data_IF_510388048600
#
_entry.id   IF_510388048600
#
_cell.length_a   1.000
_cell.length_b   1.000
_cell.length_c   1.000
_cell.angle_alpha   90.00
_cell.angle_beta   90.00
_cell.angle_gamma   90.00
#
_symmetry.space_group_name_H-M   'P 1'
#
loop_
_entity.id
_entity.type
_entity.pdbx_description
1 polymer ?
#
# COMPACT_ATOMS: atom_id res chain seq x y z
N UNK A 1 -16.23 51.76 -51.93
CA UNK A 1 -17.02 51.29 -50.97
C UNK A 1 -15.79 50.07 -50.66
N UNK A 2 -14.81 50.41 -49.49
CA UNK A 2 -13.55 49.54 -49.85
C UNK A 2 -13.66 48.36 -48.28
N UNK A 3 -13.45 47.74 -49.06
CA UNK A 3 -13.99 46.46 -48.07
C UNK A 3 -12.57 45.45 -47.59
N UNK A 4 -12.51 46.20 -45.85
CA UNK A 4 -11.26 45.44 -45.34
C UNK A 4 -11.46 43.85 -45.17
N UNK A 5 -10.87 43.00 -45.32
CA UNK A 5 -10.89 41.43 -44.80
C UNK A 5 -10.11 41.75 -43.69
N UNK A 6 -10.59 41.26 -42.54
CA UNK A 6 -9.69 41.26 -41.33
C UNK A 6 -9.23 39.72 -40.99
N UNK A 7 -7.94 39.44 -41.25
CA UNK A 7 -7.67 37.95 -41.15
C UNK A 7 -7.41 37.87 -39.31
N UNK A 8 -8.34 37.15 -38.60
CA UNK A 8 -7.76 36.88 -37.29
C UNK A 8 -7.35 35.80 -37.50
N UNK A 9 -5.54 35.75 -36.86
CA UNK A 9 -4.58 34.58 -36.83
C UNK A 9 -5.05 34.17 -35.08
N UNK A 10 -5.95 33.11 -35.06
CA UNK A 10 -6.01 32.48 -33.87
C UNK A 10 -4.61 31.58 -33.46
N UNK A 11 -4.24 31.72 -32.79
CA UNK A 11 -2.58 31.23 -32.19
C UNK A 11 -2.88 30.65 -31.33
N UNK A 12 -3.45 29.09 -31.27
CA UNK A 12 -3.68 28.09 -30.93
C UNK A 12 -2.52 27.17 -29.97
N UNK A 13 -2.71 27.96 -28.36
CA UNK A 13 -1.48 27.87 -27.71
C UNK A 13 -1.42 25.97 -27.25
N UNK A 14 -1.30 25.16 -27.91
CA UNK A 14 -1.14 24.19 -28.00
C UNK A 14 -0.63 23.86 -26.35
N UNK A 15 -1.09 23.58 -25.46
CA UNK A 15 -0.10 22.58 -23.82
C UNK A 15 0.42 21.48 -24.65
N UNK A 16 1.40 21.39 -24.94
CA UNK A 16 2.18 20.43 -25.15
C UNK A 16 2.56 19.92 -23.76
N UNK A 17 1.74 18.52 -23.75
CA UNK A 17 2.28 17.39 -22.64
C UNK A 17 3.41 17.79 -22.82
N UNK A 18 4.57 16.89 -21.59
CA UNK A 18 5.53 16.46 -21.82
C UNK A 18 5.84 15.23 -22.17
N UNK A 19 5.96 15.06 -23.26
CA UNK A 19 5.89 13.29 -23.89
C UNK A 19 7.19 12.60 -22.75
N UNK A 20 6.89 11.58 -22.27
CA UNK A 20 8.21 10.20 -22.09
C UNK A 20 9.10 10.46 -22.60
N UNK A 21 9.81 11.07 -22.40
CA UNK A 21 11.61 10.96 -23.23
C UNK A 21 11.73 9.39 -23.53
N UNK A 22 11.43 8.60 -22.72
CA UNK A 22 11.46 6.70 -22.90
C UNK A 22 10.47 6.26 -23.98
N UNK A 23 11.06 5.65 -25.14
CA UNK A 23 10.39 5.09 -26.22
C UNK A 23 10.53 3.22 -26.57
N UNK A 24 11.46 2.91 -24.86
CA UNK A 24 12.04 1.69 -25.79
C UNK A 24 10.76 0.61 -24.51
N UNK A 25 10.71 -0.49 -25.34
CA UNK A 25 10.02 -1.62 -24.62
C UNK A 25 11.00 -2.24 -23.22
N UNK A 26 11.86 -2.27 -23.42
CA UNK A 26 13.06 -2.56 -22.32
C UNK A 26 12.47 -1.42 -21.09
N UNK A 27 13.04 -1.92 -19.71
CA UNK A 27 13.30 -0.92 -18.56
C UNK A 27 14.98 -0.47 -18.40
N UNK A 28 14.83 1.03 -18.29
CA UNK A 28 16.18 1.51 -18.44
C UNK A 28 16.83 0.53 -17.15
N UNK A 29 18.35 0.50 -17.71
CA UNK A 29 19.64 -0.18 -17.04
C UNK A 29 20.20 -0.10 -15.74
N UNK A 30 19.86 1.48 -15.67
CA UNK A 30 20.00 2.32 -14.38
C UNK A 30 19.91 1.48 -12.94
N UNK A 31 19.09 1.11 -12.82
CA UNK A 31 18.38 0.24 -11.47
C UNK A 31 18.20 -0.80 -11.61
N UNK A 32 18.74 -2.27 -10.84
CA UNK A 32 18.54 -3.34 -10.54
C UNK A 32 17.36 -4.09 -9.13
N UNK A 33 16.80 -4.86 -9.06
CA UNK A 33 16.47 -5.20 -8.14
C UNK A 33 17.44 -6.20 -7.15
N UNK A 34 17.23 -5.71 -5.81
CA UNK A 34 18.05 -6.50 -4.97
C UNK A 34 16.98 -7.91 -4.29
N UNK A 35 15.66 -7.03 -3.99
CA UNK A 35 15.00 -8.36 -3.01
C UNK A 35 13.58 -7.51 -3.09
N UNK A 36 12.47 -8.52 -3.42
CA UNK A 36 11.20 -8.12 -3.14
C UNK A 36 10.37 -8.53 -1.37
N UNK A 37 9.78 -7.46 -0.92
CA UNK A 37 8.75 -8.06 -0.22
C UNK A 37 7.58 -8.04 -0.54
N UNK A 38 6.69 -9.18 -0.36
CA UNK A 38 5.76 -8.66 -1.12
C UNK A 38 4.59 -8.90 -0.38
N UNK A 39 3.58 -9.02 -0.21
CA UNK A 39 2.11 -9.04 0.94
C UNK A 39 0.92 -8.99 -0.58
N UNK A 40 0.53 -9.95 0.04
CA UNK A 40 -0.96 -10.13 -1.08
C UNK A 40 -1.91 -10.17 -0.03
N UNK A 41 -3.15 -9.61 -0.48
CA UNK A 41 -4.75 -9.94 0.22
C UNK A 41 -5.58 -10.33 -0.62
N UNK A 42 -6.39 -11.42 -0.83
CA UNK A 42 -6.89 -12.30 -1.76
C UNK A 42 -8.12 -12.51 -1.24
N UNK A 43 -9.25 -11.74 -1.89
CA UNK A 43 -10.78 -11.94 -1.45
C UNK A 43 -11.65 -12.77 -2.15
N UNK A 44 -12.07 -13.74 -2.14
CA UNK A 44 -12.55 -14.83 -2.97
C UNK A 44 -14.41 -15.14 -2.09
N UNK A 45 -14.24 -14.46 -1.23
CA UNK A 45 -16.11 -14.58 -0.44
C UNK A 45 -16.96 -13.98 -0.76
N UNK A 46 -16.77 -12.79 -1.90
CA UNK A 46 -18.06 -11.87 -2.46
C UNK A 46 -17.48 -12.78 -4.35
N UNK A 47 -18.47 -13.65 -4.45
CA UNK A 47 -18.48 -13.51 -6.02
C UNK A 47 -18.63 -12.18 -7.04
N UNK A 48 -19.33 -11.63 -6.53
CA UNK A 48 -19.79 -10.15 -7.40
C UNK A 48 -18.38 -9.22 -7.85
N UNK A 49 -16.62 -9.62 -6.34
CA UNK A 49 -16.08 -8.21 -6.68
C UNK A 49 -14.72 -9.31 -6.15
N UNK A 50 -14.34 -10.53 -6.83
CA UNK A 50 -13.38 -10.95 -6.93
C UNK A 50 -11.95 -10.30 -6.58
N UNK A 51 -11.19 -9.86 -6.13
CA UNK A 51 -10.39 -9.11 -5.85
C UNK A 51 -9.17 -9.16 -4.77
N UNK A 52 -7.77 -8.59 -4.95
CA UNK A 52 -6.40 -8.71 -4.79
C UNK A 52 -6.42 -7.42 -4.19
N UNK A 53 -5.10 -7.04 -3.21
CA UNK A 53 -4.39 -5.60 -3.13
C UNK A 53 -3.48 -6.43 -2.09
N UNK A 54 -2.52 -5.53 -2.33
CA UNK A 54 -1.35 -5.95 -1.56
C UNK A 54 -0.30 -4.54 -1.28
N UNK A 55 1.00 -4.53 -0.57
CA UNK A 55 2.04 -4.16 -0.60
C UNK A 55 3.20 -4.72 -1.27
N UNK A 56 4.07 -4.32 -2.00
CA UNK A 56 5.34 -4.72 -2.60
C UNK A 56 6.53 -3.45 -2.26
N UNK A 57 7.32 -4.34 -0.97
CA UNK A 57 8.90 -3.41 -0.95
C UNK A 57 10.12 -3.37 -1.94
N UNK A 58 10.21 -3.10 -2.53
CA UNK A 58 11.45 -3.41 -3.95
C UNK A 58 13.04 -2.97 -3.40
N UNK A 59 13.55 -3.17 -2.78
CA UNK A 59 15.38 -3.20 -2.48
C UNK A 59 15.82 -3.40 -3.83
N UNK A 60 16.11 -1.84 -4.09
CA UNK A 60 16.97 -1.76 -5.80
C UNK A 60 18.31 -1.04 -5.35
N UNK A 61 19.05 -1.89 -6.02
CA UNK A 61 21.07 -1.23 -6.31
C UNK A 61 21.19 -0.28 -7.36
N UNK A 62 21.16 1.04 -7.24
CA UNK A 62 21.61 2.06 -8.25
C UNK A 62 22.75 1.97 -8.72
N UNK A 63 22.90 1.62 -10.28
CA UNK A 63 23.75 1.35 -10.90
C UNK A 63 24.51 2.57 -11.75
N UNK A 64 23.51 3.46 -12.31
CA UNK A 64 23.88 4.72 -12.94
C UNK A 64 23.17 5.83 -11.90
N UNK A 65 23.39 6.59 -11.98
CA UNK A 65 22.77 8.35 -11.39
C UNK A 65 21.53 8.88 -12.43
N UNK A 66 20.22 8.63 -11.55
CA UNK A 66 18.58 8.54 -11.80
C UNK A 66 17.97 9.30 -11.28
N UNK A 67 17.05 10.08 -11.63
CA UNK A 67 16.09 11.00 -11.35
C UNK A 67 14.49 10.20 -11.55
N UNK A 68 14.81 8.84 -11.64
CA UNK A 68 13.50 8.21 -11.70
C UNK A 68 13.70 6.55 -11.68
N UNK A 69 12.73 5.90 -11.19
CA UNK A 69 12.16 4.26 -10.94
C UNK A 69 10.92 4.04 -11.71
N UNK A 70 11.50 3.08 -13.14
CA UNK A 70 10.61 2.68 -13.79
C UNK A 70 10.31 1.06 -13.47
N UNK A 71 9.18 1.13 -13.20
CA UNK A 71 8.56 -0.92 -13.40
C UNK A 71 7.87 -1.02 -14.08
N UNK A 72 7.61 -2.55 -14.28
CA UNK A 72 6.29 -2.81 -15.00
C UNK A 72 4.82 -2.85 -14.16
N UNK A 73 3.78 -2.21 -14.62
CA UNK A 73 2.41 -2.02 -13.96
C UNK A 73 1.06 -2.12 -14.94
N UNK A 74 0.57 -3.66 -15.07
CA UNK A 74 -0.42 -3.37 -16.13
C UNK A 74 -1.77 -4.02 -15.48
N UNK A 75 -3.07 -2.69 -15.42
CA UNK A 75 -4.08 -2.70 -14.96
C UNK A 75 -3.94 -2.95 -13.50
N UNK A 76 -3.12 -2.33 -12.46
CA UNK A 76 -3.17 -2.35 -11.65
C UNK A 76 -3.33 -0.67 -10.67
N UNK A 77 -4.17 -0.76 -9.65
CA UNK A 77 -4.63 0.94 -9.23
C UNK A 77 -3.37 0.85 -7.97
N UNK A 78 -2.60 1.68 -7.97
CA UNK A 78 -1.53 2.14 -6.94
C UNK A 78 -1.77 3.33 -5.84
N UNK A 79 -1.92 3.12 -5.03
CA UNK A 79 -1.85 4.35 -3.64
C UNK A 79 -0.72 5.04 -3.62
N UNK A 80 -0.91 6.05 -4.28
CA UNK A 80 0.36 7.40 -4.40
C UNK A 80 0.49 7.79 -2.91
N UNK A 81 -0.67 8.13 -2.07
CA UNK A 81 -0.09 8.49 -0.93
C UNK A 81 0.45 7.68 0.13
N UNK A 82 0.55 6.04 -0.05
CA UNK A 82 1.13 5.21 0.33
C UNK A 82 2.61 5.15 0.23
N UNK A 83 2.93 5.73 -1.37
CA UNK A 83 3.99 5.22 -2.04
C UNK A 83 4.81 5.98 -1.10
N UNK A 84 6.09 5.16 -0.70
CA UNK A 84 7.58 5.68 0.37
C UNK A 84 8.63 4.98 -0.61
N UNK A 85 9.67 5.65 -0.43
CA UNK A 85 11.56 6.29 -1.30
C UNK A 85 11.94 6.20 0.22
N UNK A 86 12.99 5.70 0.21
CA UNK A 86 13.92 5.70 1.48
C UNK A 86 15.22 5.22 1.06
N UNK A 87 16.62 5.51 1.02
CA UNK A 87 17.50 4.80 1.08
C UNK A 87 17.97 4.16 2.39
N UNK A 88 18.86 3.28 1.96
CA UNK A 88 18.82 2.12 3.19
C UNK A 88 20.44 2.07 2.66
N UNK A 89 21.21 2.13 4.13
CA UNK A 89 22.61 2.32 4.12
C UNK A 89 23.34 3.37 3.25
N UNK A 90 24.56 3.47 4.11
CA UNK A 90 25.09 4.73 3.60
C UNK A 90 25.83 5.76 4.27
N UNK A 91 26.96 6.58 4.38
CA UNK A 91 26.76 7.38 5.39
C UNK A 91 26.28 8.58 5.60
N UNK A 92 25.22 9.03 4.48
CA UNK A 92 24.44 9.91 4.19
C UNK A 92 22.91 9.17 3.94
N UNK A 93 22.25 9.10 5.21
CA UNK A 93 21.11 8.55 5.02
C UNK A 93 20.38 9.88 4.48
N UNK A 94 20.01 10.40 3.08
CA UNK A 94 19.34 10.79 3.08
C UNK A 94 17.94 10.80 2.61
N UNK A 95 16.79 11.17 3.78
CA UNK A 95 15.58 11.42 2.76
C UNK A 95 15.48 11.30 1.38
N UNK A 96 14.78 10.71 1.02
CA UNK A 96 14.28 10.68 -0.63
C UNK A 96 12.43 10.64 -0.75
N UNK A 97 11.79 11.22 -1.42
CA UNK A 97 10.50 11.01 -2.01
C UNK A 97 10.40 10.63 -3.12
N UNK A 98 9.08 10.86 -3.67
CA UNK A 98 8.43 10.34 -5.01
C UNK A 98 7.88 11.56 -5.18
N UNK A 99 8.18 12.77 -5.72
CA UNK A 99 7.76 13.26 -6.83
C UNK A 99 6.47 13.87 -7.33
N UNK A 100 6.28 12.72 -8.56
CA UNK A 100 5.33 12.67 -9.24
C UNK A 100 5.43 11.26 -9.92
N UNK A 101 4.08 10.70 -10.21
CA UNK A 101 3.77 9.56 -11.11
C UNK A 101 3.66 9.51 -12.40
N UNK A 102 3.43 8.69 -13.23
CA UNK A 102 3.35 8.62 -14.55
C UNK A 102 3.17 7.29 -15.05
N UNK A 103 1.90 6.82 -15.82
CA UNK A 103 2.07 5.97 -16.16
C UNK A 103 1.93 5.73 -18.14
N UNK A 104 2.70 4.67 -18.23
CA UNK A 104 3.00 4.60 -19.54
C UNK A 104 2.37 2.90 -20.14
N UNK A 105 0.95 3.35 -20.48
CA UNK A 105 0.45 2.46 -21.20
C UNK A 105 0.93 1.80 -22.78
N UNK A 106 1.44 1.95 -23.05
CA UNK A 106 2.08 1.29 -24.23
C UNK A 106 3.15 0.60 -23.71
N UNK A 107 3.68 0.84 -23.08
CA UNK A 107 4.85 -0.46 -22.47
C UNK A 107 4.87 -0.69 -21.17
N UNK A 108 3.40 -0.75 -20.65
CA UNK A 108 3.10 -1.25 -19.49
C UNK A 108 3.95 -0.88 -17.93
N UNK A 109 4.50 0.77 -18.33
CA UNK A 109 5.44 0.97 -17.24
C UNK A 109 4.47 1.96 -16.23
N UNK A 110 5.34 1.77 -14.92
CA UNK A 110 4.84 2.69 -14.05
C UNK A 110 6.08 3.12 -13.70
N UNK A 111 6.10 4.62 -13.69
CA UNK A 111 7.28 5.81 -14.00
C UNK A 111 7.18 6.75 -12.22
N UNK A 112 7.68 6.10 -11.36
CA UNK A 112 8.15 7.62 -9.98
C UNK A 112 9.37 8.27 -10.62
N UNK A 113 9.00 9.51 -10.19
CA UNK A 113 9.82 10.77 -10.74
C UNK A 113 10.49 10.95 -9.08
N UNK A 114 11.63 11.39 -8.68
CA UNK A 114 12.53 11.56 -7.46
C UNK A 114 12.51 12.77 -7.36
N UNK A 115 12.45 13.10 -5.74
CA UNK A 115 12.40 14.36 -5.36
C UNK A 115 14.05 14.69 -5.59
N UNK A 116 15.23 13.82 -5.04
CA UNK A 116 15.92 13.82 -5.22
C UNK A 116 17.08 12.47 -5.98
N UNK A 117 18.05 13.11 -7.01
CA UNK A 117 18.71 12.19 -7.58
C UNK A 117 19.34 10.84 -7.10
N UNK A 118 18.97 9.91 -7.45
CA UNK A 118 19.46 8.46 -7.00
C UNK A 118 20.96 8.39 -7.32
N UNK A 119 22.06 8.31 -6.11
CA UNK A 119 23.29 8.05 -6.67
C UNK A 119 23.79 6.52 -6.91
N UNK A 120 24.38 6.30 -7.78
CA UNK A 120 25.18 5.01 -8.13
C UNK A 120 25.96 4.44 -7.27
N UNK A 121 26.05 3.18 -6.67
CA UNK A 121 26.63 2.79 -5.75
C UNK A 121 25.75 2.68 -4.20
N UNK A 122 25.03 3.67 -3.84
CA UNK A 122 23.52 3.10 -3.32
C UNK A 122 22.33 2.46 -3.09
N UNK A 123 21.52 2.14 -2.15
CA UNK A 123 20.45 1.16 -1.87
C UNK A 123 19.34 1.93 -2.03
N UNK A 124 18.38 1.97 -2.34
CA UNK A 124 17.05 2.11 -1.90
C UNK A 124 16.09 1.32 -1.84
N UNK A 125 14.51 1.45 -1.47
CA UNK A 125 13.95 0.78 -1.51
C UNK A 125 12.64 1.40 -1.43
N UNK A 126 11.77 1.19 -2.67
CA UNK A 126 10.68 1.88 -2.71
C UNK A 126 9.08 0.88 -2.60
N UNK A 127 8.77 1.28 -1.43
CA UNK A 127 7.53 1.12 -0.93
C UNK A 127 6.09 1.13 -1.74
N UNK A 128 5.05 0.35 -2.26
CA UNK A 128 4.50 0.50 -3.24
C UNK A 128 3.09 -0.32 -2.79
N UNK A 129 1.54 0.53 -2.83
CA UNK A 129 0.40 -0.21 -2.71
C UNK A 129 -0.37 -0.28 -3.96
N UNK A 130 -0.31 -1.71 -3.74
CA UNK A 130 -1.50 -1.79 -5.25
C UNK A 130 -2.92 -2.77 -4.90
N UNK A 131 -3.96 -2.27 -5.63
CA UNK A 131 -5.50 -3.24 -5.54
C UNK A 131 -5.68 -3.68 -7.25
N UNK A 132 -6.26 -4.47 -7.53
CA UNK A 132 -7.08 -4.85 -8.59
C UNK A 132 -7.93 -6.11 -8.35
N UNK A 133 -9.07 -6.35 -9.76
CA UNK A 133 -9.76 -7.47 -9.58
C UNK A 133 -9.07 -8.59 -10.62
N UNK A 134 -9.46 -9.97 -9.65
CA UNK A 134 -9.05 -11.05 -10.28
C UNK A 134 -9.65 -11.19 -11.58
N UNK A 135 -8.15 -10.98 -12.67
CA UNK A 135 -8.55 -11.42 -14.06
C UNK A 135 -9.19 -12.80 -13.99
N UNK A 136 -10.47 -12.92 -15.14
CA UNK A 136 -11.20 -14.45 -15.57
C UNK A 136 -10.27 -15.29 -16.95
N UNK A 137 -9.12 -14.37 -17.43
CA UNK A 137 -7.81 -15.19 -18.11
C UNK A 137 -6.83 -15.93 -17.45
N UNK A 138 -6.38 -16.81 -18.07
CA UNK A 138 -5.85 -17.46 -17.47
C UNK A 138 -3.67 -17.14 -16.86
N UNK A 139 -3.83 -15.70 -17.44
CA UNK A 139 -2.85 -14.86 -16.95
C UNK A 139 -2.62 -13.88 -15.95
N UNK A 140 -1.40 -13.39 -15.53
CA UNK A 140 -1.36 -13.34 -14.47
C UNK A 140 -1.86 -13.27 -13.15
N UNK A 141 -2.35 -12.77 -12.25
CA UNK A 141 -3.26 -12.99 -10.91
C UNK A 141 -4.67 -13.50 -11.28
N UNK A 142 -5.37 -14.54 -11.16
CA UNK A 142 -6.76 -14.92 -11.73
C UNK A 142 -6.92 -16.01 -11.35
N UNK A 143 -8.39 -15.87 -11.36
CA UNK A 143 -9.61 -16.52 -10.74
C UNK A 143 -9.72 -17.92 -11.61
N UNK A 144 -10.10 -19.37 -10.66
CA UNK A 144 -10.83 -20.12 -11.54
C UNK A 144 -11.52 -20.89 -10.57
N UNK A 145 -12.51 -21.85 -10.95
CA UNK A 145 -13.37 -22.43 -10.36
C UNK A 145 -13.66 -24.15 -10.71
N UNK A 146 -13.93 -24.83 -10.03
CA UNK A 146 -14.54 -26.43 -10.01
C UNK A 146 -15.95 -26.91 -9.03
N UNK A 147 -16.69 -27.54 -9.22
CA UNK A 147 -17.56 -28.21 -8.90
C UNK A 147 -17.08 -29.12 -7.87
N UNK A 148 -17.02 -29.33 -6.81
CA UNK A 148 -16.98 -30.16 -5.45
C UNK A 148 -18.41 -31.59 -5.54
N UNK A 149 -17.53 -32.59 -6.45
CA UNK A 149 -18.26 -33.77 -6.62
C UNK A 149 -19.39 -34.04 -5.15
N UNK A 150 -18.41 -33.86 -3.85
CA UNK A 150 -19.45 -34.32 -2.77
C UNK A 150 -20.03 -33.29 -2.40
N UNK A 151 -19.94 -31.95 -2.45
CA UNK A 151 -20.82 -30.87 -1.71
C UNK A 151 -21.71 -30.34 -2.47
N UNK A 152 -21.51 -30.68 -4.24
CA UNK A 152 -22.19 -29.86 -5.14
C UNK A 152 -22.38 -28.38 -5.12
N UNK A 153 -21.34 -28.12 -5.06
CA UNK A 153 -20.43 -26.57 -4.68
C UNK A 153 -19.80 -25.89 -6.07
N UNK A 154 -19.81 -25.06 -6.53
CA UNK A 154 -18.99 -24.02 -6.68
C UNK A 154 -17.41 -23.45 -5.91
N UNK A 155 -16.71 -24.00 -6.35
CA UNK A 155 -15.40 -23.82 -5.40
C UNK A 155 -14.33 -22.98 -6.28
N UNK A 156 -14.23 -21.47 -5.77
CA UNK A 156 -13.82 -20.55 -6.47
C UNK A 156 -11.99 -20.78 -6.04
N UNK A 157 -11.48 -21.11 -6.57
CA UNK A 157 -9.48 -20.53 -6.54
C UNK A 157 -8.87 -19.18 -6.78
N UNK A 158 -7.73 -18.68 -6.40
CA UNK A 158 -6.80 -18.14 -7.20
C UNK A 158 -5.36 -18.45 -7.48
N UNK A 159 -4.63 -18.33 -8.95
CA UNK A 159 -3.84 -18.57 -9.33
C UNK A 159 -3.17 -17.73 -9.97
N UNK A 160 -1.64 -17.82 -9.86
CA UNK A 160 -0.93 -16.95 -10.99
C UNK A 160 -0.17 -17.46 -12.47
N UNK A 161 -0.46 -17.45 -13.11
CA UNK A 161 0.60 -17.57 -14.54
C UNK A 161 1.49 -16.24 -15.22
N UNK A 162 2.66 -16.34 -14.85
CA UNK A 162 3.47 -15.07 -14.95
C UNK A 162 4.56 -14.85 -16.12
N UNK A 163 4.12 -16.48 -17.19
CA UNK A 163 4.96 -16.53 -18.11
C UNK A 163 4.52 -15.99 -19.48
N UNK A 164 4.81 -14.69 -20.36
CA UNK A 164 6.40 -14.75 -20.23
C UNK A 164 6.58 -13.02 -19.58
N UNK A 165 5.32 -12.39 -19.31
CA UNK A 165 5.88 -11.06 -18.84
C UNK A 165 4.50 -10.54 -18.06
N UNK A 166 3.29 -11.46 -17.67
CA UNK A 166 2.40 -11.31 -16.24
C UNK A 166 2.60 -10.68 -15.46
N UNK A 167 3.37 -11.00 -14.42
CA UNK A 167 4.06 -10.45 -13.45
C UNK A 167 3.48 -8.97 -13.15
N UNK A 168 3.54 -8.35 -13.86
CA UNK A 168 2.95 -6.81 -13.81
C UNK A 168 1.90 -6.65 -13.76
N UNK A 169 1.06 -7.77 -14.11
CA UNK A 169 -0.39 -8.02 -13.77
C UNK A 169 -1.18 -8.00 -12.17
N UNK A 170 -0.17 -8.50 -11.79
CA UNK A 170 -0.33 -8.76 -10.32
C UNK A 170 0.37 -7.93 -8.99
N UNK A 171 1.63 -7.39 -9.62
CA UNK A 171 2.12 -6.49 -8.79
C UNK A 171 3.54 -5.64 -9.27
N UNK A 172 3.46 -4.39 -9.09
CA UNK A 172 4.79 -3.34 -10.13
C UNK A 172 5.76 -3.90 -9.55
N UNK A 173 6.86 -4.43 -10.88
CA UNK A 173 8.00 -5.30 -10.76
C UNK A 173 8.53 -4.68 -12.05
N UNK A 174 10.04 -5.44 -11.66
CA UNK A 174 11.04 -5.50 -12.49
C UNK A 174 10.58 -6.87 -13.63
N UNK A 175 9.84 -6.65 -14.69
CA UNK A 175 9.38 -8.01 -15.17
C UNK A 175 9.86 -8.14 -16.52
N UNK A 176 11.04 -8.14 -16.15
CA UNK A 176 12.20 -8.94 -17.25
C UNK A 176 13.09 -10.04 -16.89
N UNK A 177 13.26 -11.33 -17.56
CA UNK A 177 13.52 -12.45 -17.20
C UNK A 177 15.70 -11.60 -16.57
N UNK A 178 15.89 -10.94 -16.94
CA UNK A 178 17.26 -10.41 -16.63
C UNK A 178 17.48 -9.88 -14.95
N UNK A 179 16.40 -9.37 -14.51
CA UNK A 179 16.33 -8.72 -13.37
C UNK A 179 15.73 -9.84 -12.43
N UNK A 180 16.38 -10.99 -11.91
CA UNK A 180 16.70 -11.79 -10.98
C UNK A 180 16.66 -11.30 -9.41
N UNK A 181 15.47 -11.50 -8.52
CA UNK A 181 15.95 -11.23 -7.24
C UNK A 181 14.90 -12.21 -6.34
N UNK A 182 15.75 -12.34 -5.02
CA UNK A 182 14.87 -12.96 -3.72
C UNK A 182 13.65 -12.61 -3.67
N UNK A 183 12.55 -13.58 -3.49
CA UNK A 183 10.86 -13.05 -2.87
C UNK A 183 10.78 -13.09 -1.35
N UNK A 184 10.37 -12.81 -0.83
CA UNK A 184 9.84 -12.83 0.82
C UNK A 184 8.23 -12.64 -0.08
N UNK A 185 7.49 -14.09 0.46
CA UNK A 185 6.07 -13.77 0.12
C UNK A 185 5.36 -13.88 1.62
N UNK A 186 4.27 -12.90 1.67
CA UNK A 186 2.97 -13.27 2.52
C UNK A 186 1.84 -13.27 1.81
N UNK A 187 0.93 -14.10 2.11
CA UNK A 187 -0.34 -14.25 1.33
C UNK A 187 -1.62 -14.11 2.76
N UNK A 188 -2.10 -13.22 2.53
CA UNK A 188 -3.33 -12.95 3.32
C UNK A 188 -4.91 -13.74 2.51
N UNK A 189 -5.54 -14.33 3.19
CA UNK A 189 -6.97 -14.69 2.92
C UNK A 189 -7.84 -15.37 4.16
N UNK A 190 -8.71 -15.23 3.41
CA UNK A 190 -9.75 -15.75 4.56
C UNK A 190 -9.28 -17.36 4.79
N UNK A 191 -9.92 -17.71 6.13
CA UNK A 191 -9.34 -18.84 6.86
C UNK A 191 -9.92 -20.90 6.42
N UNK A 192 -10.96 -20.11 5.84
CA UNK A 192 -11.15 -21.19 4.55
C UNK A 192 -10.59 -21.77 3.58
N UNK A 193 -9.63 -20.94 2.95
CA UNK A 193 -8.77 -21.13 2.12
C UNK A 193 -7.48 -21.60 2.37
N UNK A 194 -6.25 -22.18 1.92
CA UNK A 194 -4.79 -22.67 1.92
C UNK A 194 -4.09 -21.93 0.73
N UNK A 195 -3.23 -21.23 1.57
CA UNK A 195 -1.88 -20.48 0.70
C UNK A 195 -0.94 -21.05 0.26
N UNK A 196 -0.23 -21.64 -1.07
CA UNK A 196 0.51 -22.24 -1.47
C UNK A 196 1.65 -21.14 -2.32
N UNK A 197 2.60 -21.41 -2.22
CA UNK A 197 3.88 -20.48 -3.24
C UNK A 197 5.06 -21.49 -3.69
N UNK A 198 6.16 -21.01 -3.96
CA UNK A 198 7.08 -21.64 -4.47
C UNK A 198 7.98 -22.14 -2.87
N UNK A 199 8.05 -21.33 -1.72
CA UNK A 199 9.23 -21.77 -0.62
C UNK A 199 8.04 -22.35 0.46
N UNK A 200 8.43 -23.18 1.66
CA UNK A 200 7.67 -23.52 2.57
C UNK A 200 7.33 -22.58 3.08
N UNK A 201 6.09 -23.11 3.68
CA UNK A 201 5.57 -21.98 5.05
C UNK A 201 6.67 -21.47 6.40
N UNK A 202 7.20 -19.74 6.13
CA UNK A 202 8.06 -19.97 7.42
C UNK A 202 7.13 -20.30 8.23
N UNK A 203 6.48 -19.20 8.84
CA UNK A 203 5.16 -18.50 9.98
C UNK A 203 3.76 -18.71 9.50
N UNK A 204 2.87 -19.22 9.96
CA UNK A 204 1.42 -19.21 9.98
C UNK A 204 0.77 -18.64 11.16
N UNK A 205 0.10 -17.53 10.90
CA UNK A 205 -0.23 -16.11 11.57
C UNK A 205 -2.25 -15.97 11.70
N UNK A 206 -2.41 -16.15 12.92
CA UNK A 206 -4.18 -15.48 12.58
C UNK A 206 -3.80 -14.21 13.56
N UNK A 207 -4.85 -13.21 12.34
CA UNK A 207 -4.90 -11.45 13.15
C UNK A 207 -5.79 -12.03 13.96
N UNK A 208 -4.97 -12.11 15.18
CA UNK A 208 -5.38 -12.12 16.57
C UNK A 208 -5.85 -10.54 17.00
N UNK A 209 -7.22 -10.20 17.03
CA UNK A 209 -7.59 -8.93 18.05
C UNK A 209 -6.58 -8.93 19.61
N UNK A 210 -5.45 -7.59 19.47
CA UNK A 210 -4.45 -8.00 21.00
C UNK A 210 -5.34 -7.05 22.00
N UNK A 211 -6.41 -7.06 22.39
CA UNK A 211 -6.34 -6.41 24.35
C UNK A 211 -5.22 -6.15 24.69
N UNK A 212 -5.06 -4.71 24.52
CA UNK A 212 -4.05 -4.13 25.68
C UNK A 212 -4.59 -3.90 27.20
N UNK A 213 -4.10 -4.56 27.71
CA UNK A 213 -4.02 -4.69 29.39
C UNK A 213 -3.35 -3.55 29.80
N UNK A 214 -3.73 -3.07 31.20
CA UNK A 214 -2.72 -1.94 31.56
C UNK A 214 -2.89 -0.57 31.13
N UNK A 215 -4.36 -0.24 30.13
CA UNK A 215 -4.62 1.28 29.81
C UNK A 215 -4.63 2.50 30.86
N UNK A 216 -3.72 3.39 30.14
CA UNK A 216 -3.83 4.61 31.18
C UNK A 216 -5.59 4.76 31.88
N UNK A 217 -5.34 5.70 33.11
CA UNK A 217 -7.29 6.07 33.30
C UNK A 217 -7.67 6.57 32.15
N UNK A 218 -9.39 6.47 32.62
CA UNK A 218 -10.29 7.60 31.40
C UNK A 218 -10.15 8.87 31.45
N UNK A 219 -9.08 9.27 32.10
CA UNK A 219 -8.95 10.82 31.76
C UNK A 219 -7.54 10.96 31.56
N UNK A 220 -7.07 9.72 30.32
CA UNK A 220 -5.50 10.18 30.04
C UNK A 220 -5.70 9.52 28.96
N UNK A 221 -5.21 9.98 27.82
CA UNK A 221 -5.36 9.15 26.38
C UNK A 221 -4.00 8.41 25.94
N UNK A 222 -4.07 7.44 25.06
CA UNK A 222 -3.55 6.60 24.47
C UNK A 222 -3.22 6.43 22.89
N UNK A 223 -2.09 6.78 22.69
CA UNK A 223 -1.83 6.93 20.72
C UNK A 223 -1.04 5.75 20.94
N UNK A 224 -1.50 4.90 19.77
CA UNK A 224 -0.70 3.66 19.40
C UNK A 224 0.14 3.98 18.00
N UNK A 225 1.25 3.33 17.21
CA UNK A 225 1.72 3.08 16.48
C UNK A 225 3.01 4.76 16.97
N UNK A 226 3.19 4.96 17.50
CA UNK A 226 4.37 5.92 17.75
C UNK A 226 5.48 5.94 16.88
N UNK A 227 5.80 6.81 16.10
CA UNK A 227 6.48 6.87 14.87
C UNK A 227 7.37 6.07 14.20
N UNK A 228 5.81 5.14 13.94
CA UNK A 228 6.01 4.30 12.76
C UNK A 228 5.83 5.14 11.19
N UNK A 229 6.97 4.78 10.56
CA UNK A 229 6.57 4.81 9.32
C UNK A 229 5.86 4.18 8.26
N UNK A 230 5.26 3.09 9.00
CA UNK A 230 3.51 2.35 8.20
C UNK A 230 2.32 2.42 9.02
N UNK A 231 1.48 3.35 8.71
CA UNK A 231 0.14 3.52 9.31
C UNK A 231 -0.43 2.64 9.24
N UNK A 232 -0.93 1.78 10.57
CA UNK A 232 -1.51 0.76 10.80
C UNK A 232 -2.94 1.35 10.87
N UNK A 233 -3.88 1.71 10.38
CA UNK A 233 -5.39 1.83 10.95
C UNK A 233 -5.54 1.33 12.54
N UNK A 234 -5.44 2.61 13.54
CA UNK A 234 -6.04 2.19 14.93
C UNK A 234 -7.57 2.82 15.18
N UNK A 235 -7.92 2.03 15.43
CA UNK A 235 -9.44 2.16 15.96
C UNK A 235 -9.87 2.90 17.65
N UNK A 236 -9.83 3.87 17.48
CA UNK A 236 -9.56 4.94 18.93
C UNK A 236 -11.35 5.19 19.46
N UNK A 237 -11.55 4.50 21.08
CA UNK A 237 -12.97 4.78 21.54
C UNK A 237 -13.56 6.23 21.59
N UNK A 238 -14.47 6.47 21.65
CA UNK A 238 -15.10 7.61 21.45
C UNK A 238 -14.50 8.51 22.24
N UNK A 239 -13.94 8.50 23.72
CA UNK A 239 -13.46 8.68 25.02
C UNK A 239 -12.14 8.84 24.53
N UNK A 240 -10.74 8.34 23.86
CA UNK A 240 -9.73 8.14 23.40
C UNK A 240 -9.25 9.28 22.33
N UNK A 241 -10.85 9.23 22.03
CA UNK A 241 -10.77 10.10 20.79
C UNK A 241 -10.51 11.78 20.69
N UNK A 242 -11.75 12.04 22.31
CA UNK A 242 -11.81 13.21 22.73
C UNK A 242 -10.93 13.67 23.12
N UNK A 243 -10.07 13.38 24.15
CA UNK A 243 -9.24 13.28 25.13
C UNK A 243 -7.79 13.97 24.02
N UNK A 244 -7.74 13.24 22.96
CA UNK A 244 -6.42 13.07 21.82
C UNK A 244 -7.00 14.76 21.13
N UNK A 245 -7.83 15.24 20.88
CA UNK A 245 -8.56 16.53 20.12
C UNK A 245 -8.00 17.33 21.30
N UNK A 246 -8.82 17.38 22.12
CA UNK A 246 -8.37 17.93 23.41
C UNK A 246 -7.03 18.79 23.51
N UNK A 247 -6.20 17.52 23.25
CA UNK A 247 -4.68 17.89 23.87
C UNK A 247 -3.80 18.57 22.61
N UNK A 248 -4.59 18.15 21.42
CA UNK A 248 -4.08 18.58 19.63
C UNK A 248 -4.29 20.12 19.96
N UNK A 249 -5.87 20.57 20.26
CA UNK A 249 -5.93 21.25 20.16
C UNK A 249 -5.54 22.59 21.30
N UNK A 250 -4.79 22.16 22.78
CA UNK A 250 -4.49 22.58 23.48
C UNK A 250 -2.58 23.01 23.22
N UNK A 251 -2.33 23.86 23.97
CA UNK A 251 -1.06 24.38 24.29
C UNK A 251 0.10 23.22 24.37
N UNK A 252 -0.95 22.07 25.15
CA UNK A 252 0.18 20.72 25.30
C UNK A 252 0.65 19.80 24.39
N UNK A 253 -0.23 20.27 22.70
CA UNK A 253 -0.29 19.70 21.52
C UNK A 253 1.56 19.37 21.28
N UNK A 254 2.55 20.02 22.04
CA UNK A 254 3.85 19.52 21.84
C UNK A 254 4.65 18.08 22.83
N UNK A 255 3.68 17.61 23.50
CA UNK A 255 3.86 16.43 24.46
C UNK A 255 3.48 15.02 23.01
N UNK A 256 2.46 15.45 21.98
CA UNK A 256 2.55 14.44 21.21
C UNK A 256 3.51 14.67 20.10
N UNK A 257 4.69 13.03 19.54
CA UNK A 257 5.25 13.78 18.51
C UNK A 257 4.98 14.38 17.13
N UNK A 258 5.63 15.00 16.85
CA UNK A 258 5.50 15.45 15.14
C UNK A 258 5.12 14.82 14.17
N UNK A 259 5.43 13.54 13.68
CA UNK A 259 5.16 12.24 13.08
C UNK A 259 4.00 12.07 13.62
N UNK A 260 3.53 11.86 14.77
CA UNK A 260 2.19 11.18 15.02
C UNK A 260 1.05 12.07 15.19
N UNK A 261 1.48 13.48 14.97
CA UNK A 261 0.37 14.56 14.92
C UNK A 261 -0.10 14.59 13.55
N UNK A 262 1.26 14.84 12.89
CA UNK A 262 0.91 14.51 11.00
C UNK A 262 0.28 13.38 10.41
N UNK A 263 0.05 12.42 11.30
CA UNK A 263 -0.53 11.23 11.12
C UNK A 263 -1.93 10.99 11.09
N UNK A 264 -1.91 11.74 12.82
CA UNK A 264 -3.59 11.96 13.47
C UNK A 264 -4.77 12.78 12.12
N UNK A 265 -3.97 14.21 11.80
CA UNK A 265 -4.20 14.95 11.01
C UNK A 265 -4.50 14.04 9.42
N UNK A 266 -4.30 13.26 9.15
CA UNK A 266 -4.21 12.79 7.92
C UNK A 266 -5.41 11.50 7.80
N UNK A 267 -6.20 11.73 8.89
CA UNK A 267 -7.66 11.29 9.20
C UNK A 267 -8.44 12.10 8.57
N UNK A 268 -9.26 12.78 7.12
CA UNK A 268 -9.82 13.73 7.37
C UNK A 268 -10.94 13.72 8.29
N UNK A 269 -10.87 14.58 8.87
CA UNK A 269 -12.02 15.53 9.84
C UNK A 269 -12.94 15.65 8.80
N UNK A 270 -13.54 14.82 8.92
CA UNK A 270 -15.42 14.75 8.95
C UNK A 270 -16.02 16.10 9.49
N UNK A 271 -15.74 17.18 8.77
CA UNK A 271 -16.78 18.59 9.29
C UNK A 271 -17.82 18.61 9.87
N UNK A 272 -17.58 18.80 10.86
CA UNK A 272 -19.45 18.26 11.59
C UNK A 272 -19.51 19.76 11.24
N UNK A 273 -20.38 19.70 10.04
CA UNK A 273 -21.00 21.33 10.22
C UNK A 273 -22.37 20.90 10.96
N UNK A 274 -22.66 21.71 11.83
CA UNK A 274 -23.72 21.80 12.96
C UNK A 274 -25.69 21.46 11.94
N UNK A 275 -25.98 20.28 12.41
CA UNK A 275 -27.16 20.72 12.43
C UNK A 275 -28.28 19.32 11.37
N UNK A 276 -29.39 18.77 12.31
CA UNK A 276 -30.18 17.87 11.60
C UNK A 276 -29.51 16.04 11.95
N UNK A 277 -29.75 15.90 13.12
CA UNK A 277 -29.66 14.30 13.83
C UNK A 277 -30.66 12.99 12.94
N UNK A 278 -30.16 11.96 13.47
CA UNK A 278 -30.18 10.36 13.10
C UNK A 278 -29.87 9.93 13.85
N UNK A 279 -30.19 8.94 15.13
CA UNK A 279 -31.08 8.27 15.76
C UNK A 279 -29.92 6.39 15.21
N UNK A 280 -29.95 6.06 16.53
CA UNK A 280 -29.68 4.70 16.81
C UNK A 280 -29.99 3.29 15.57
N UNK A 281 -29.35 2.46 15.67
CA UNK A 281 -29.38 0.91 15.90
C UNK A 281 -28.47 0.17 15.78
N UNK A 282 -28.02 -0.55 17.19
CA UNK A 282 -27.50 -1.62 17.91
C UNK A 282 -26.90 -2.86 17.26
N UNK A 283 -25.99 -3.50 16.76
CA UNK A 283 -26.07 -5.13 17.16
C UNK A 283 -25.02 -5.47 18.12
N UNK A 284 -25.09 -5.61 19.44
CA UNK A 284 -24.25 -6.54 20.09
C UNK A 284 -24.88 -8.41 20.00
N UNK A 285 -23.82 -8.95 20.36
CA UNK A 285 -24.12 -10.01 21.00
C UNK A 285 -22.89 -11.03 21.85
N UNK A 286 -23.29 -11.36 22.90
CA UNK A 286 -22.20 -11.91 23.81
C UNK A 286 -21.54 -13.35 23.63
N UNK A 287 -20.39 -13.17 23.87
CA UNK A 287 -19.83 -14.73 24.00
C UNK A 287 -19.02 -14.87 25.37
N UNK A 288 -19.63 -15.64 26.47
CA UNK A 288 -19.07 -16.25 27.34
C UNK A 288 -18.34 -17.79 26.99
N UNK A 289 -17.18 -17.99 27.71
CA UNK A 289 -16.45 -19.33 27.55
C UNK A 289 -14.68 -19.44 27.84
N UNK A 290 -14.75 -19.62 29.27
CA UNK A 290 -13.82 -19.73 29.70
C UNK A 290 -12.40 -20.90 29.05
N UNK A 291 -11.28 -21.18 28.97
CA UNK A 291 -10.71 -22.32 28.61
C UNK A 291 -9.19 -22.16 28.15
N UNK A 292 -7.93 -21.91 28.93
CA UNK A 292 -6.30 -22.40 29.22
C UNK A 292 -5.99 -22.69 27.90
N UNK A 293 -4.17 -21.86 27.56
CA UNK A 293 -3.48 -22.33 27.20
C UNK A 293 -2.74 -21.63 26.53
N UNK A 294 -1.15 -21.32 26.95
CA UNK A 294 -0.37 -20.41 27.28
C UNK A 294 0.21 -20.51 25.35
N UNK A 295 0.52 -19.08 25.42
CA UNK A 295 2.36 -18.71 25.26
C UNK A 295 2.08 -17.30 25.28
N UNK A 296 2.90 -16.52 25.42
CA UNK A 296 3.45 -15.13 26.15
C UNK A 296 4.30 -14.65 24.85
N UNK A 297 4.00 -14.15 23.74
CA UNK A 297 4.71 -13.07 22.95
C UNK A 297 4.51 -11.51 23.79
N UNK A 298 5.95 -11.40 24.41
CA UNK A 298 6.00 -10.20 24.85
C UNK A 298 6.91 -9.63 23.22
N UNK A 299 5.90 -9.59 22.50
CA UNK A 299 6.79 -8.11 21.52
C UNK A 299 6.26 -6.57 22.09
N UNK A 300 7.50 -6.28 22.30
CA UNK A 300 7.28 -4.84 22.97
C UNK A 300 6.69 -3.44 22.31
N UNK A 301 5.89 -3.50 23.52
CA UNK A 301 4.79 -2.18 23.09
C UNK A 301 5.41 -1.33 23.83
N UNK A 302 6.14 -1.01 24.43
CA UNK A 302 7.02 0.17 25.09
C UNK A 302 6.97 1.17 24.00
N UNK A 303 6.15 1.47 23.47
CA UNK A 303 5.72 2.62 22.40
C UNK A 303 4.63 3.46 22.39
N UNK A 304 4.03 3.71 23.56
CA UNK A 304 2.72 4.23 24.03
C UNK A 304 3.45 5.73 24.57
N UNK A 305 2.87 6.83 24.00
CA UNK A 305 3.16 8.25 25.33
C UNK A 305 1.92 8.52 25.55
N UNK A 306 2.41 8.71 26.87
CA UNK A 306 0.93 8.95 27.92
C UNK A 306 1.54 10.34 28.49
N UNK A 307 0.45 11.43 28.60
CA UNK A 307 1.44 12.22 28.91
C UNK A 307 0.09 12.43 30.70
#
# INVERSE_FOLDING_TARGET
MKWLVLVVITIGFGLATPISTYNHYRLPTALRPIKYDLHVLTQLENADAFRFGGSVDIKIQVLENTNNITVHSKELTIDETATTLRQIGGADLKDNCVSSTEVNPEHDFYVLRTCRELLAGQVYEVSLRFSSTLSDRLEGYYRSSYVDPVANETRWISITHFEPASARLAFPCFDEPGYKAPFSITLRYHKKFTGLSNMPVKRTGKDVPKTIQDLPGPDQWVIFNNQLSAPYKVNYDAQNWKLLIETLNSEDYQCIHVVNRAQTGRCHVLRLDRGAGLRDRFAGDQLSGEGTGASSLEVGLRQSEVC
#
